data_IF_767419929187
#
_entry.id   IF_767419929187
#
_cell.length_a   1.000
_cell.length_b   1.000
_cell.length_c   1.000
_cell.angle_alpha   90.00
_cell.angle_beta   90.00
_cell.angle_gamma   90.00
#
_symmetry.space_group_name_H-M   'P 1'
#
loop_
_entity.id
_entity.type
_entity.pdbx_description
1 polymer ?
#
# COMPACT_ATOMS: atom_id res chain seq x y z
N UNK A 1 -2.18 -7.74 16.22
CA UNK A 1 -1.78 -7.54 14.95
C UNK A 1 -0.34 -7.52 14.76
N UNK A 2 0.20 -6.53 15.10
CA UNK A 2 1.67 -7.06 14.90
C UNK A 2 2.35 -7.74 14.95
N UNK A 3 1.94 -8.53 15.87
CA UNK A 3 2.78 -10.24 16.11
C UNK A 3 2.89 -11.29 15.73
N UNK A 4 1.57 -10.94 14.92
CA UNK A 4 0.92 -12.03 13.75
C UNK A 4 1.08 -11.63 12.73
N UNK A 5 2.13 -10.52 12.02
CA UNK A 5 2.48 -10.19 10.82
C UNK A 5 1.24 -9.52 10.18
N UNK A 6 -0.21 -9.30 10.43
CA UNK A 6 -1.28 -8.64 9.78
C UNK A 6 -0.62 -7.55 8.74
N UNK A 7 -0.81 -7.82 7.53
CA UNK A 7 -0.58 -6.74 6.49
C UNK A 7 -1.41 -5.90 6.26
N UNK A 8 -3.00 -6.30 6.21
CA UNK A 8 -4.14 -5.43 6.31
C UNK A 8 -5.25 -6.04 6.99
N UNK A 9 -6.38 -4.41 7.58
CA UNK A 9 -7.05 -4.85 8.45
C UNK A 9 -8.06 -4.46 7.82
N UNK A 10 -9.69 -4.96 7.41
CA UNK A 10 -10.58 -4.43 6.78
C UNK A 10 -11.64 -4.38 7.87
N UNK A 11 -12.06 -2.68 7.71
CA UNK A 11 -13.27 -2.75 8.96
C UNK A 11 -14.62 -2.13 7.97
N UNK A 12 -15.36 -2.14 8.70
CA UNK A 12 -16.91 -1.71 8.06
C UNK A 12 -17.60 -0.65 8.73
N UNK A 13 -18.98 -0.58 8.36
CA UNK A 13 -19.50 0.41 9.80
C UNK A 13 -19.81 1.41 9.49
N UNK A 14 -18.51 2.24 9.37
CA UNK A 14 -18.48 3.62 8.66
C UNK A 14 -18.54 3.87 7.35
N UNK A 15 -19.45 4.57 6.72
CA UNK A 15 -20.11 4.58 5.33
C UNK A 15 -19.08 5.06 4.44
N UNK A 16 -17.95 5.46 4.31
CA UNK A 16 -17.00 5.53 3.20
C UNK A 16 -15.88 5.21 3.17
N UNK A 17 -14.95 5.33 2.12
CA UNK A 17 -13.68 4.62 1.81
C UNK A 17 -12.64 5.39 2.32
N UNK A 18 -11.81 4.77 3.14
CA UNK A 18 -10.75 5.16 3.95
C UNK A 18 -9.34 4.38 3.86
N UNK A 19 -8.16 4.45 3.41
CA UNK A 19 -6.76 3.62 3.69
C UNK A 19 -6.06 4.63 4.41
N UNK A 20 -5.17 4.06 5.76
CA UNK A 20 -4.17 4.70 6.35
C UNK A 20 -3.18 4.08 5.94
N UNK A 21 -1.84 4.69 6.33
CA UNK A 21 -0.48 4.80 6.12
C UNK A 21 -0.48 3.11 7.08
N UNK A 22 0.94 2.22 7.12
CA UNK A 22 1.23 1.01 8.17
C UNK A 22 0.91 2.14 9.62
N UNK A 23 0.22 1.70 10.54
CA UNK A 23 -0.09 2.16 11.63
C UNK A 23 0.45 0.97 12.61
N UNK A 24 0.21 1.52 13.74
CA UNK A 24 0.61 1.00 15.22
C UNK A 24 0.11 2.04 16.34
N UNK A 25 -0.80 1.72 17.10
CA UNK A 25 -1.31 2.89 18.29
C UNK A 25 -1.86 4.21 17.42
N UNK A 26 -2.12 4.26 16.28
CA UNK A 26 -2.62 5.47 15.65
C UNK A 26 -1.34 5.92 15.13
N UNK A 27 0.33 6.02 15.01
CA UNK A 27 1.22 6.26 14.74
C UNK A 27 1.56 5.52 13.27
N UNK A 28 2.12 6.53 13.00
CA UNK A 28 2.50 5.82 11.16
C UNK A 28 3.68 5.38 11.39
N UNK A 29 3.94 4.31 11.26
CA UNK A 29 5.22 3.42 11.00
C UNK A 29 6.00 3.93 9.81
N UNK A 30 5.83 3.76 9.01
CA UNK A 30 6.75 4.41 7.50
C UNK A 30 5.58 4.80 6.88
N UNK A 31 6.14 6.25 6.12
CA UNK A 31 5.75 7.03 5.04
C UNK A 31 6.26 6.64 3.78
N UNK A 32 5.85 5.59 3.02
CA UNK A 32 6.64 5.28 1.78
C UNK A 32 6.25 5.94 0.88
N UNK A 33 7.04 5.97 -0.24
CA UNK A 33 6.80 6.60 -1.52
C UNK A 33 5.36 6.76 -2.19
N UNK A 34 4.35 7.27 -1.04
CA UNK A 34 3.15 6.52 -1.72
C UNK A 34 2.20 7.76 -1.93
N UNK A 35 1.63 7.56 -2.80
CA UNK A 35 0.25 8.40 -2.96
C UNK A 35 -0.60 6.77 -3.84
N UNK A 36 -1.70 7.27 -4.41
CA UNK A 36 -2.07 6.51 -5.34
C UNK A 36 -1.35 5.83 -5.85
N UNK A 37 -1.44 4.03 -6.17
CA UNK A 37 -0.65 3.26 -6.55
C UNK A 37 0.64 3.01 -6.07
N UNK A 38 0.92 3.17 -5.03
CA UNK A 38 2.04 3.11 -4.11
C UNK A 38 2.23 1.26 -4.14
N UNK A 39 3.65 1.37 -3.61
CA UNK A 39 4.26 0.27 -3.05
C UNK A 39 4.51 -0.36 -1.99
N UNK A 40 4.13 -1.36 -1.05
CA UNK A 40 4.80 -1.92 0.10
C UNK A 40 5.38 -2.63 0.23
N UNK A 41 6.46 -2.84 0.67
CA UNK A 41 7.38 -3.90 0.97
C UNK A 41 7.87 -4.15 2.73
N UNK A 42 7.29 -5.32 2.93
CA UNK A 42 7.48 -5.99 4.23
C UNK A 42 7.03 -4.93 5.30
N UNK A 43 5.96 -4.34 5.71
CA UNK A 43 5.47 -3.58 6.17
C UNK A 43 5.23 -4.03 8.13
N UNK A 44 5.93 -3.71 8.62
CA UNK A 44 6.29 -4.66 9.86
C UNK A 44 4.73 -4.07 10.95
N UNK A 45 3.89 -3.10 10.11
CA UNK A 45 2.63 -2.32 10.50
C UNK A 45 1.52 -2.32 9.33
N UNK A 46 0.21 -2.79 10.23
CA UNK A 46 -0.76 -3.28 9.33
C UNK A 46 -1.49 -1.88 8.61
N UNK A 47 -1.67 -2.15 7.39
CA UNK A 47 -2.60 -1.11 6.70
C UNK A 47 -4.11 -0.90 7.37
N UNK A 48 -4.73 -0.34 7.51
CA UNK A 48 -6.16 0.09 8.04
C UNK A 48 -7.18 0.27 6.33
N UNK A 49 -8.22 -0.36 6.32
CA UNK A 49 -9.09 -0.13 5.03
C UNK A 49 -10.25 0.05 5.44
N UNK A 50 -11.09 1.20 5.94
CA UNK A 50 -12.22 1.26 6.05
C UNK A 50 -13.37 1.13 4.76
N UNK A 51 -13.99 0.20 4.45
CA UNK A 51 -14.79 -0.56 3.38
C UNK A 51 -16.18 -0.46 3.59
N UNK A 52 -17.03 0.66 3.98
CA UNK A 52 -18.57 0.92 4.15
C UNK A 52 -19.30 1.47 3.17
N UNK A 53 -18.82 1.53 1.80
CA UNK A 53 -19.45 1.69 0.78
C UNK A 53 -20.64 0.93 -0.18
N UNK A 54 -20.96 -0.18 0.49
CA UNK A 54 -21.91 -1.29 -0.23
C UNK A 54 -22.88 -0.60 -0.30
N UNK A 55 -23.66 0.41 -0.24
CA UNK A 55 -25.03 1.34 -0.75
C UNK A 55 -25.74 1.36 -0.05
N UNK A 56 -25.37 1.74 1.03
CA UNK A 56 -25.64 2.96 2.05
C UNK A 56 -25.34 3.67 1.98
N UNK A 57 -26.12 5.30 1.97
CA UNK A 57 -25.62 6.89 2.11
C UNK A 57 -24.35 7.16 2.84
N UNK A 58 -23.32 7.61 2.48
CA UNK A 58 -22.15 8.00 2.82
C UNK A 58 -22.33 8.96 4.39
N UNK A 59 -21.31 8.48 5.29
CA UNK A 59 -21.28 9.40 6.23
C UNK A 59 -20.36 10.62 6.32
N UNK A 60 -20.30 11.96 7.07
CA UNK A 60 -19.62 12.87 6.64
C UNK A 60 -18.68 12.38 7.97
N UNK A 61 -17.51 12.53 6.90
CA UNK A 61 -15.85 12.33 8.39
C UNK A 61 -15.35 13.84 8.32
N UNK A 62 -14.85 14.05 9.88
CA UNK A 62 -14.02 15.29 9.68
C UNK A 62 -13.57 16.01 8.58
N UNK A 63 -13.66 17.60 8.42
CA UNK A 63 -12.75 18.24 7.24
C UNK A 63 -11.04 18.12 7.55
N UNK A 64 -10.56 17.41 8.56
CA UNK A 64 -9.14 17.66 8.96
C UNK A 64 -9.32 16.23 9.16
N UNK A 65 -7.67 15.84 7.89
CA UNK A 65 -7.53 14.54 7.78
C UNK A 65 -6.29 14.28 8.76
N UNK A 66 -6.76 13.19 9.73
CA UNK A 66 -5.60 12.55 10.52
C UNK A 66 -4.48 12.75 9.79
N UNK A 67 -3.08 12.38 10.48
CA UNK A 67 -2.03 12.55 9.93
C UNK A 67 -1.69 10.81 9.60
N UNK A 68 -2.36 9.59 10.04
CA UNK A 68 -2.11 8.62 9.86
C UNK A 68 -3.33 8.24 8.63
N UNK A 69 -4.16 8.74 8.05
CA UNK A 69 -4.96 8.64 6.92
C UNK A 69 -4.49 9.21 5.69
N UNK A 70 -4.61 8.03 4.45
CA UNK A 70 -3.83 8.39 3.46
C UNK A 70 -4.32 8.87 2.42
N UNK A 71 -5.87 8.44 2.38
CA UNK A 71 -6.40 8.45 1.26
C UNK A 71 -8.21 8.22 1.67
N UNK A 72 -9.45 9.08 1.29
CA UNK A 72 -10.37 8.93 1.91
C UNK A 72 -11.47 9.47 0.77
N UNK A 73 -12.35 8.91 0.30
CA UNK A 73 -13.17 9.20 -0.43
C UNK A 73 -15.16 9.02 0.00
N UNK A 74 -15.87 9.65 -0.10
CA UNK A 74 -17.18 9.19 -0.02
C UNK A 74 -17.89 8.68 -1.49
N UNK A 75 -17.84 7.76 -2.19
CA UNK A 75 -18.44 7.29 -3.04
C UNK A 75 -18.58 5.44 -2.88
N UNK A 76 -19.84 5.06 -3.71
CA UNK A 76 -19.87 3.39 -4.00
C UNK A 76 -19.29 2.86 -4.48
N UNK A 77 -18.73 1.56 -3.80
CA UNK A 77 -17.62 0.76 -4.31
C UNK A 77 -17.14 -0.58 -3.76
N UNK A 78 -16.51 -1.47 -4.39
CA UNK A 78 -15.62 -2.63 -3.42
C UNK A 78 -14.62 -2.75 -3.37
N UNK A 79 -14.12 -3.43 -2.83
CA UNK A 79 -12.63 -3.72 -2.87
C UNK A 79 -11.98 -4.90 -3.83
N UNK A 80 -11.13 -5.01 -4.62
CA UNK A 80 -10.62 -5.87 -5.34
C UNK A 80 -9.10 -6.23 -4.76
N UNK A 81 -9.39 -7.39 -4.64
CA UNK A 81 -7.59 -8.15 -4.53
C UNK A 81 -7.32 -8.96 -5.60
N UNK A 82 -6.12 -9.23 -5.82
CA UNK A 82 -5.22 -9.95 -6.53
C UNK A 82 -3.87 -10.26 -6.19
N UNK A 83 -3.53 -11.43 -5.46
CA UNK A 83 -2.64 -12.00 -4.95
C UNK A 83 -2.23 -13.17 -5.95
N UNK A 84 -0.61 -13.29 -5.37
CA UNK A 84 0.77 -14.43 -5.68
C UNK A 84 1.62 -14.47 -4.45
N UNK A 85 2.41 -15.27 -4.63
CA UNK A 85 3.07 -15.52 -3.74
C UNK A 85 3.82 -14.17 -3.43
N UNK A 86 4.65 -13.25 -4.30
CA UNK A 86 5.53 -12.21 -4.29
C UNK A 86 4.26 -11.19 -4.47
N UNK A 87 3.30 -10.63 -4.25
CA UNK A 87 2.69 -9.48 -4.13
C UNK A 87 1.09 -9.46 -3.86
N UNK A 88 0.65 -8.94 -3.70
CA UNK A 88 -0.84 -8.62 -3.68
C UNK A 88 -1.33 -7.18 -3.97
N UNK A 89 -2.05 -6.91 -5.28
CA UNK A 89 -2.57 -5.60 -5.60
C UNK A 89 -4.05 -5.60 -4.96
N UNK A 90 -4.44 -4.70 -4.55
CA UNK A 90 -5.40 -3.61 -3.67
C UNK A 90 -5.83 -2.70 -4.49
N UNK A 91 -7.05 -2.69 -4.76
CA UNK A 91 -7.85 -1.99 -5.62
C UNK A 91 -9.46 -1.38 -4.88
N UNK A 92 -9.38 -0.20 -4.64
CA UNK A 92 -10.63 0.47 -4.37
C UNK A 92 -11.53 0.54 -5.35
N UNK A 93 -12.32 -0.34 -5.82
CA UNK A 93 -13.24 0.13 -7.31
C UNK A 93 -14.66 1.00 -7.08
N UNK A 94 -14.76 1.64 -7.74
CA UNK A 94 -16.38 2.90 -7.68
C UNK A 94 -16.96 1.78 -8.20
N UNK A 95 -18.70 2.18 -7.72
CA UNK A 95 -19.62 1.44 -8.13
C UNK A 95 -19.72 1.74 -10.33
N UNK A 96 -19.08 2.98 -10.77
CA UNK A 96 -19.10 3.04 -12.09
C UNK A 96 -18.06 2.25 -13.09
N UNK A 97 -17.40 1.44 -12.37
CA UNK A 97 -16.23 0.45 -12.87
C UNK A 97 -14.57 1.33 -12.55
N UNK A 98 -14.43 2.54 -11.96
CA UNK A 98 -13.45 3.47 -11.93
C UNK A 98 -12.70 3.05 -10.70
N UNK A 99 -11.16 3.36 -10.71
CA UNK A 99 -10.26 3.00 -9.89
C UNK A 99 -10.00 4.70 -8.78
N UNK A 100 -10.71 4.03 -7.60
CA UNK A 100 -10.64 5.25 -6.53
C UNK A 100 -9.67 5.52 -6.43
N UNK A 101 -8.94 4.30 -5.19
CA UNK A 101 -7.45 4.10 -4.54
C UNK A 101 -6.90 2.65 -5.33
N UNK A 102 -5.60 2.67 -5.44
CA UNK A 102 -4.98 1.57 -5.54
C UNK A 102 -3.28 1.12 -4.79
N UNK A 103 -3.28 0.13 -4.49
CA UNK A 103 -1.33 -0.08 -4.03
C UNK A 103 -1.19 -1.52 -4.04
N UNK A 104 -0.03 -1.55 -3.84
CA UNK A 104 0.39 -3.15 -4.17
C UNK A 104 1.26 -3.55 -2.71
N UNK A 105 1.19 -4.54 -1.90
CA UNK A 105 1.77 -4.79 -1.14
C UNK A 105 2.53 -6.18 -1.71
N UNK A 106 4.14 -5.82 -1.29
CA UNK A 106 4.85 -7.13 -1.84
C UNK A 106 5.31 -7.62 -0.87
N UNK A 107 5.90 -9.12 -0.87
CA UNK A 107 5.99 -10.47 -0.27
C UNK A 107 7.78 -10.04 -0.38
N UNK A 108 7.93 -9.54 0.78
CA UNK A 108 9.51 -9.86 1.35
C UNK A 108 10.20 -8.42 2.22
N UNK A 109 11.79 -8.58 2.16
CA UNK A 109 12.03 -6.85 2.63
C UNK A 109 11.82 -5.85 2.57
N UNK A 110 11.56 -4.52 2.76
CA UNK A 110 11.69 -2.95 1.72
C UNK A 110 13.38 -3.58 0.92
N UNK A 111 13.45 -3.21 -0.23
CA UNK A 111 14.37 -2.96 -1.17
C UNK A 111 15.01 -1.50 -0.51
N UNK A 112 16.11 -1.30 0.10
CA UNK A 112 16.65 -0.46 -0.11
C UNK A 112 16.65 0.57 -0.91
N UNK A 113 16.35 1.78 -0.93
CA UNK A 113 16.34 3.03 -1.77
C UNK A 113 17.74 3.45 -1.91
N UNK A 114 19.02 3.15 -2.48
CA UNK A 114 19.91 3.46 -2.75
C UNK A 114 19.75 4.96 -3.31
N UNK A 115 19.86 5.68 -1.97
CA UNK A 115 19.78 7.74 -2.49
C UNK A 115 21.45 7.83 -2.76
N UNK A 116 21.14 8.40 -4.02
CA UNK A 116 22.24 8.40 -4.79
C UNK A 116 22.82 10.06 -4.54
N UNK A 117 23.63 9.96 -4.23
CA UNK A 117 24.49 11.22 -3.53
C UNK A 117 24.66 12.39 -4.46
N UNK A 118 23.56 12.10 -5.53
CA UNK A 118 23.47 13.43 -6.45
C UNK A 118 22.24 14.05 -6.66
N UNK A 119 21.29 13.59 -5.54
CA UNK A 119 19.90 14.33 -5.28
C UNK A 119 18.98 14.08 -6.51
N UNK A 120 19.29 13.41 -7.50
CA UNK A 120 18.33 13.74 -8.98
C UNK A 120 18.22 12.35 -9.60
N UNK A 121 17.23 11.45 -9.34
CA UNK A 121 16.74 10.33 -10.00
C UNK A 121 15.69 10.79 -11.34
N UNK A 122 16.65 10.18 -12.18
CA UNK A 122 15.14 10.48 -13.82
C UNK A 122 14.28 9.53 -13.81
N UNK A 123 13.32 9.65 -13.95
CA UNK A 123 12.30 8.80 -14.34
C UNK A 123 12.32 7.38 -14.95
N UNK A 124 13.22 7.30 -15.79
CA UNK A 124 13.47 6.04 -16.82
C UNK A 124 14.93 5.27 -15.92
N UNK A 125 15.03 4.95 -14.87
CA UNK A 125 16.54 4.52 -14.67
C UNK A 125 15.97 3.79 -13.63
N UNK A 126 14.77 3.33 -13.08
CA UNK A 126 13.99 2.37 -11.97
C UNK A 126 14.16 1.10 -12.73
N UNK A 127 13.96 0.75 -13.96
CA UNK A 127 13.39 -0.44 -14.64
C UNK A 127 14.30 -1.69 -14.65
N UNK A 128 15.67 -0.72 -14.94
CA UNK A 128 16.97 -1.39 -15.18
C UNK A 128 17.66 -1.65 -14.01
N UNK A 129 17.85 -1.06 -13.03
CA UNK A 129 18.61 -2.00 -12.01
C UNK A 129 17.57 -2.97 -11.11
N UNK A 130 16.60 -2.80 -11.00
CA UNK A 130 15.66 -4.54 -10.77
C UNK A 130 16.65 -5.82 -11.34
N UNK A 131 16.68 -5.74 -12.40
CA UNK A 131 17.26 -6.30 -13.32
C UNK A 131 18.62 -7.13 -13.04
N UNK A 132 19.30 -6.38 -12.52
CA UNK A 132 20.77 -6.42 -12.14
C UNK A 132 21.11 -7.12 -10.93
N UNK A 133 20.47 -6.76 -10.12
CA UNK A 133 20.40 -7.26 -8.85
C UNK A 133 19.34 -8.51 -8.59
N UNK A 134 19.02 -8.84 -9.46
CA UNK A 134 18.44 -10.09 -9.76
C UNK A 134 19.37 -11.12 -10.21
N UNK A 135 20.10 -10.85 -10.86
CA UNK A 135 21.18 -11.73 -11.20
C UNK A 135 22.71 -11.98 -10.75
N UNK A 136 22.65 -10.73 -10.02
CA UNK A 136 24.12 -11.08 -8.53
C UNK A 136 23.83 -11.84 -7.52
N UNK A 137 22.33 -11.64 -6.70
CA UNK A 137 21.75 -12.33 -5.93
C UNK A 137 22.04 -14.18 -6.40
N UNK A 138 21.49 -14.85 -7.39
CA UNK A 138 21.30 -16.07 -7.81
C UNK A 138 22.94 -16.32 -8.15
N UNK A 139 24.15 -15.88 -8.54
CA UNK A 139 25.36 -16.43 -8.09
C UNK A 139 26.03 -16.51 -7.32
N UNK A 140 25.51 -15.77 -6.08
CA UNK A 140 26.32 -16.37 -4.85
C UNK A 140 25.89 -17.36 -4.53
N UNK A 141 23.90 -18.30 -4.38
CA UNK A 141 23.86 -19.42 -4.36
C UNK A 141 24.63 -20.61 -4.83
N UNK A 142 25.27 -20.64 -6.25
CA UNK A 142 25.76 -21.70 -7.24
C UNK A 142 27.12 -21.88 -6.79
N UNK A 143 28.06 -21.09 -5.51
CA UNK A 143 29.29 -21.54 -5.36
C UNK A 143 29.47 -21.88 -3.68
N UNK A 144 28.67 -22.32 -3.33
CA UNK A 144 28.31 -23.17 -1.77
C UNK A 144 27.92 -24.49 -1.85
#
# INVERSE_FOLDING_TARGET
>A
LVDNEVDIVIWGHDHFYERTWPVINSVVQEKGTFGKGGEFAGTHAPIHLVVGTAGRGSYDYSEEQPEWSLYREKSHGLMRFNASIESMQVEYMRYDGTIGDSFILLNGEPTPILEDESGFLPAEGMIFTLMTLFLAARKQQMVS
#
